data_IF_406409661246
#
_entry.id   IF_406409661246
#
_cell.length_a   1.000
_cell.length_b   1.000
_cell.length_c   1.000
_cell.angle_alpha   90.00
_cell.angle_beta   90.00
_cell.angle_gamma   90.00
#
_symmetry.space_group_name_H-M   'P 1'
#
loop_
_entity.id
_entity.type
_entity.pdbx_description
1 polymer ?
#
# COMPACT_ATOMS: atom_id res chain seq x y z
N UNK A 1 1.43 -2.50 -16.43
CA UNK A 1 0.65 -1.09 -16.05
C UNK A 1 1.70 0.00 -15.65
N UNK A 2 0.87 0.75 -16.86
CA UNK A 2 1.85 2.26 -16.76
C UNK A 2 1.28 2.91 -15.42
N UNK A 3 1.89 3.35 -14.41
CA UNK A 3 1.57 4.52 -12.98
C UNK A 3 2.26 5.64 -13.24
N UNK A 4 1.66 6.25 -13.16
CA UNK A 4 1.97 7.48 -12.94
C UNK A 4 2.66 8.06 -12.00
N UNK A 5 4.19 8.13 -11.74
CA UNK A 5 4.77 7.97 -10.17
C UNK A 5 4.04 9.24 -9.23
N UNK A 6 4.04 10.68 -10.15
CA UNK A 6 3.42 11.83 -9.18
C UNK A 6 2.41 11.31 -8.75
N UNK A 7 1.18 11.12 -9.62
CA UNK A 7 -0.27 10.63 -8.71
C UNK A 7 -0.31 9.96 -7.97
N UNK A 8 0.81 8.79 -7.91
CA UNK A 8 0.84 8.01 -6.94
C UNK A 8 1.55 8.69 -5.64
N UNK A 9 2.11 9.16 -5.88
CA UNK A 9 2.95 9.83 -4.42
C UNK A 9 2.10 10.80 -3.59
N UNK A 10 1.07 11.48 -4.91
CA UNK A 10 0.07 12.83 -4.35
C UNK A 10 -0.89 11.66 -3.59
N UNK A 11 -1.30 10.56 -3.89
CA UNK A 11 -2.76 10.09 -3.56
C UNK A 11 -2.15 9.13 -2.63
N UNK A 12 -0.65 8.93 -2.13
CA UNK A 12 -0.26 8.35 -0.69
C UNK A 12 0.51 9.51 0.33
N UNK A 13 0.50 10.72 0.11
CA UNK A 13 0.68 11.55 0.86
C UNK A 13 -0.70 12.09 1.70
N UNK A 14 -1.99 11.92 1.01
CA UNK A 14 -2.98 12.55 1.58
C UNK A 14 -3.64 11.09 1.99
N UNK A 15 -3.32 10.41 2.12
CA UNK A 15 -3.92 8.53 2.68
C UNK A 15 -2.64 9.00 4.33
N UNK A 16 -1.54 9.38 3.70
CA UNK A 16 -0.62 9.52 5.38
C UNK A 16 -0.57 10.44 6.60
N UNK A 17 -1.82 11.11 5.90
CA UNK A 17 -2.39 12.27 7.29
C UNK A 17 -3.14 11.33 8.42
N UNK A 18 -4.13 10.44 7.80
CA UNK A 18 -4.76 9.57 8.47
C UNK A 18 -4.57 8.08 8.40
N UNK A 19 -3.85 7.45 7.61
CA UNK A 19 -3.30 5.95 8.00
C UNK A 19 -1.99 5.37 8.03
N UNK A 20 -1.81 5.10 8.50
CA UNK A 20 -0.54 4.11 8.61
C UNK A 20 0.52 4.15 7.18
N UNK A 21 2.06 4.17 7.19
CA UNK A 21 2.87 3.89 5.81
C UNK A 21 2.42 2.88 4.95
N UNK A 22 2.15 1.67 5.92
CA UNK A 22 1.77 0.45 4.98
C UNK A 22 0.19 0.86 4.60
N UNK A 23 -0.46 1.26 4.90
CA UNK A 23 -1.82 1.27 4.46
C UNK A 23 -1.85 2.89 3.03
N UNK A 24 -1.42 3.57 3.92
CA UNK A 24 -1.51 4.87 2.53
C UNK A 24 -0.65 4.49 1.75
N UNK A 25 0.76 3.41 1.44
CA UNK A 25 1.10 2.60 0.34
C UNK A 25 -0.01 1.71 -0.53
N UNK A 26 -0.24 0.67 0.47
CA UNK A 26 -1.50 -0.09 -0.50
C UNK A 26 -2.66 0.90 -1.13
N UNK A 27 -3.18 1.82 -0.06
CA UNK A 27 -4.38 2.39 -0.54
C UNK A 27 -3.79 3.34 -1.78
N UNK A 28 -3.22 3.92 -1.58
CA UNK A 28 -2.62 4.64 -3.16
C UNK A 28 -1.92 4.27 -4.09
N UNK A 29 -1.16 2.83 -4.24
CA UNK A 29 -1.22 1.94 -5.07
C UNK A 29 -2.67 1.66 -6.22
N UNK A 30 -3.45 0.75 -5.28
CA UNK A 30 -4.58 0.15 -6.08
C UNK A 30 -5.32 1.05 -6.12
N UNK A 31 -5.71 2.39 -5.59
CA UNK A 31 -6.83 3.59 -6.02
C UNK A 31 -6.28 4.30 -6.98
N UNK A 32 -4.89 4.45 -7.60
CA UNK A 32 -4.22 4.92 -8.67
C UNK A 32 -4.62 3.97 -9.85
N UNK A 33 -4.30 2.46 -9.41
CA UNK A 33 -3.90 1.82 -10.35
C UNK A 33 -6.19 1.16 -10.67
N UNK A 34 -7.01 2.06 -9.98
CA UNK A 34 -7.80 1.20 -10.14
C UNK A 34 -8.67 -0.41 -9.91
N UNK A 35 -7.65 -0.32 -8.91
CA UNK A 35 -7.93 -2.02 -8.31
C UNK A 35 -9.20 -2.41 -7.76
N UNK A 36 -10.14 -3.36 -8.14
CA UNK A 36 -12.03 -3.41 -7.36
C UNK A 36 -12.03 -3.47 -6.00
N UNK A 37 -10.38 -3.85 -5.16
CA UNK A 37 -10.57 -4.00 -3.89
C UNK A 37 -11.39 -2.63 -2.76
N UNK A 38 -12.26 -3.04 -1.91
CA UNK A 38 -12.12 -1.68 -1.14
C UNK A 38 -10.67 -1.20 -0.47
N UNK A 39 -10.75 0.23 -0.56
CA UNK A 39 -10.71 0.59 0.32
C UNK A 39 -10.03 -0.02 2.05
N UNK A 40 -11.47 -0.34 2.60
CA UNK A 40 -11.91 -0.72 3.75
C UNK A 40 -11.09 -1.83 3.92
N UNK A 41 -11.34 -3.31 3.11
CA UNK A 41 -10.21 -4.16 3.02
C UNK A 41 -8.99 -4.46 2.68
N UNK A 42 -8.18 -3.37 2.15
CA UNK A 42 -6.90 -2.74 1.91
C UNK A 42 -6.29 -2.40 3.16
N UNK A 43 -7.35 -1.52 3.68
CA UNK A 43 -6.70 -0.75 5.61
C UNK A 43 -6.62 -1.89 5.91
N UNK A 44 -7.26 -2.68 6.19
CA UNK A 44 -6.99 -3.83 7.33
C UNK A 44 -6.10 -5.25 6.90
N UNK A 45 -6.20 -5.03 5.78
CA UNK A 45 -4.49 -6.37 5.30
C UNK A 45 -3.49 -5.67 5.39
N UNK A 46 -3.49 -4.65 5.15
CA UNK A 46 -1.71 -3.28 5.20
C UNK A 46 -1.84 -2.90 7.22
N UNK A 47 -2.54 -3.61 7.55
CA UNK A 47 -3.06 -2.49 9.46
C UNK A 47 -2.11 -3.47 10.08
N UNK A 48 -1.68 -4.43 9.84
CA UNK A 48 -0.49 -5.56 10.75
C UNK A 48 0.70 -4.94 10.43
N UNK A 49 1.40 -4.47 9.47
CA UNK A 49 2.50 -3.81 8.82
C UNK A 49 2.66 -2.57 9.54
N UNK A 50 2.08 -1.51 10.19
CA UNK A 50 2.18 -0.48 10.43
C UNK A 50 3.50 -0.38 12.19
N UNK A 51 4.50 0.32 11.57
CA UNK A 51 5.64 0.28 12.45
C UNK A 51 6.31 -0.55 11.95
N UNK A 52 6.53 -1.36 10.77
CA UNK A 52 7.30 -2.65 10.67
C UNK A 52 6.46 -3.74 10.93
N UNK A 53 7.14 -4.94 10.10
CA UNK A 53 6.21 -6.52 10.57
C UNK A 53 5.48 -6.23 11.73
N UNK A 54 4.35 -6.33 11.90
CA UNK A 54 4.04 -6.87 13.57
C UNK A 54 4.33 -5.69 14.38
N UNK A 55 4.80 -4.25 14.41
CA UNK A 55 5.12 -3.04 15.08
C UNK A 55 6.48 -3.83 15.45
N UNK A 56 7.38 -4.01 14.87
CA UNK A 56 8.87 -4.30 15.39
C UNK A 56 9.57 -3.28 15.33
N UNK A 57 9.32 -2.14 14.01
CA UNK A 57 9.90 -0.94 13.96
C UNK A 57 11.11 -1.40 13.19
N UNK A 58 12.12 -0.47 13.99
CA UNK A 58 13.79 -0.60 13.36
C UNK A 58 14.14 -2.38 12.80
N UNK A 59 13.81 -3.03 13.51
CA UNK A 59 14.15 -4.35 12.70
C UNK A 59 13.04 -5.09 12.44
N UNK A 60 12.22 -4.16 12.04
CA UNK A 60 11.41 -4.84 10.59
C UNK A 60 11.33 -4.56 9.32
N UNK A 61 10.83 -5.42 8.12
CA UNK A 61 10.55 -4.87 7.36
C UNK A 61 9.31 -3.87 7.39
N UNK A 62 10.17 -2.54 6.54
CA UNK A 62 9.07 -1.55 6.77
C UNK A 62 8.22 -1.57 5.52
N UNK A 63 7.12 -0.72 6.56
CA UNK A 63 4.82 -1.05 6.32
C UNK A 63 4.68 -0.61 5.22
N UNK A 64 5.80 0.58 4.84
CA UNK A 64 5.32 1.47 3.18
C UNK A 64 5.93 0.18 2.42
N UNK A 65 7.06 -0.50 2.73
CA UNK A 65 7.64 -1.16 1.29
C UNK A 65 6.85 -2.64 1.13
N UNK A 66 6.26 -2.95 2.46
CA UNK A 66 5.77 -4.17 2.69
C UNK A 66 4.22 -3.57 1.79
N UNK A 67 3.35 -2.72 2.33
CA UNK A 67 1.64 -2.06 1.19
C UNK A 67 2.75 -2.19 -0.33
N UNK A 68 3.76 -1.53 -0.49
CA UNK A 68 3.73 -1.47 -2.04
C UNK A 68 3.87 -2.89 -3.22
N UNK A 69 4.77 -3.81 -2.28
CA UNK A 69 4.67 -5.51 -2.83
C UNK A 69 3.14 -6.26 -2.68
N UNK A 70 2.69 -5.61 -1.60
CA UNK A 70 1.44 -6.41 -1.76
C UNK A 70 0.61 -5.87 -2.84
N UNK A 71 0.15 -4.25 -3.35
CA UNK A 71 -0.39 -3.93 -4.27
C UNK A 71 0.52 -4.44 -5.75
N UNK A 72 2.04 -4.81 -5.96
CA UNK A 72 2.65 -5.08 -7.04
C UNK A 72 1.70 -6.50 -7.36
N UNK A 73 1.77 -7.66 -6.27
CA UNK A 73 0.90 -8.56 -6.35
C UNK A 73 -0.13 -8.68 -6.37
N UNK A 74 -1.12 -7.44 -6.66
CA UNK A 74 -2.52 -7.71 -6.77
C UNK A 74 -2.97 -6.80 -8.02
N UNK A 75 -1.58 -5.87 -8.68
CA UNK A 75 -1.46 -5.75 -10.01
C UNK A 75 -0.43 -6.21 -11.27
N UNK A 76 0.20 -7.66 -10.58
CA UNK A 76 0.51 -8.57 -11.31
C UNK A 76 -0.50 -9.05 -12.29
N UNK A 77 -1.08 -9.02 -13.64
CA UNK A 77 -1.73 -10.02 -14.65
C UNK A 77 -1.34 -11.33 -13.70
N UNK A 78 -2.23 -12.18 -13.96
CA UNK A 78 -1.58 -13.47 -13.76
C UNK A 78 -1.65 -14.14 -14.92
N UNK A 79 -0.06 -13.95 -15.09
CA UNK A 79 1.00 -15.04 -15.85
C UNK A 79 1.95 -15.74 -14.91
N UNK A 80 0.84 -16.71 -14.40
CA UNK A 80 1.41 -18.01 -13.87
C UNK A 80 0.98 -19.41 -14.88
#
# INVERSE_FOLDING_TARGET
MDLNSKSVEEKIRQYRVFKSCSQSTLIGLCEVANHPMSQARLCALASGFSGGIGGTFDEGTCGALTGALIALGFLEDDEI
#
